data_IF_967273434766
#
_entry.id   IF_967273434766
#
_cell.length_a   1.000
_cell.length_b   1.000
_cell.length_c   1.000
_cell.angle_alpha   90.00
_cell.angle_beta   90.00
_cell.angle_gamma   90.00
#
_symmetry.space_group_name_H-M   'P 1'
#
loop_
_entity.id
_entity.type
_entity.pdbx_description
1 polymer ?
#
# COMPACT_ATOMS: atom_id res chain seq x y z
N UNK A 1 -18.35 62.35 -18.01
CA UNK A 1 -17.64 62.44 -16.89
C UNK A 1 -17.42 61.08 -15.84
N UNK A 2 -18.22 59.86 -16.28
CA UNK A 2 -18.71 59.58 -15.11
C UNK A 2 -18.20 57.38 -15.25
N UNK A 3 -17.77 57.35 -16.60
CA UNK A 3 -16.95 56.13 -16.88
C UNK A 3 -15.58 55.62 -15.90
N UNK A 4 -14.72 57.02 -15.66
CA UNK A 4 -13.40 56.26 -15.44
C UNK A 4 -13.60 56.43 -14.06
N UNK A 5 -14.67 56.52 -12.69
CA UNK A 5 -14.56 56.77 -11.64
C UNK A 5 -15.31 55.00 -11.16
N UNK A 6 -15.65 54.63 -12.27
CA UNK A 6 -16.11 52.75 -11.54
C UNK A 6 -14.52 52.26 -12.19
N UNK A 7 -14.11 52.42 -13.50
CA UNK A 7 -12.99 51.78 -13.55
C UNK A 7 -12.13 51.76 -12.20
N UNK A 8 -11.53 52.82 -12.07
CA UNK A 8 -10.99 53.04 -11.09
C UNK A 8 -11.03 52.72 -9.38
N UNK A 9 -12.41 52.57 -8.99
CA UNK A 9 -12.40 52.03 -7.84
C UNK A 9 -12.74 50.65 -8.13
N UNK A 10 -12.89 49.43 -9.49
CA UNK A 10 -12.70 48.60 -9.27
C UNK A 10 -11.37 47.82 -9.65
N UNK A 11 -10.15 48.66 -10.04
CA UNK A 11 -9.31 48.32 -9.89
C UNK A 11 -8.19 48.34 -9.00
N UNK A 12 -8.84 49.64 -7.72
CA UNK A 12 -8.09 49.46 -6.65
C UNK A 12 -8.55 48.16 -5.69
N UNK A 13 -10.01 48.04 -5.87
CA UNK A 13 -10.98 46.87 -5.08
C UNK A 13 -9.65 45.72 -5.18
N UNK A 14 -9.61 45.54 -6.66
CA UNK A 14 -8.94 44.35 -7.25
C UNK A 14 -7.38 44.19 -6.79
N UNK A 15 -6.77 45.02 -6.50
CA UNK A 15 -5.23 45.79 -6.06
C UNK A 15 -5.27 45.27 -4.52
N UNK A 16 -6.03 45.69 -3.86
CA UNK A 16 -6.14 45.35 -2.10
C UNK A 16 -6.28 44.03 -1.84
N UNK A 17 -7.56 43.37 -2.75
CA UNK A 17 -7.56 42.22 -2.40
C UNK A 17 -7.00 41.45 -2.86
N UNK A 18 -5.55 41.63 -3.83
CA UNK A 18 -4.27 40.71 -3.76
C UNK A 18 -3.39 40.72 -3.12
N UNK A 19 -3.17 41.86 -2.16
CA UNK A 19 -1.88 42.29 -1.17
C UNK A 19 -2.39 41.35 0.14
N UNK A 20 -3.35 41.27 0.94
CA UNK A 20 -4.02 40.72 2.25
C UNK A 20 -4.05 38.95 1.94
N UNK A 21 -3.86 38.40 0.62
CA UNK A 21 -3.91 36.80 0.51
C UNK A 21 -2.28 35.94 -0.14
N UNK A 22 -1.33 37.72 0.06
CA UNK A 22 -0.19 37.12 -0.72
C UNK A 22 0.98 36.96 0.54
N UNK A 23 0.49 37.64 1.70
CA UNK A 23 1.20 37.34 3.01
C UNK A 23 1.51 36.36 4.15
N UNK A 24 0.21 35.84 4.29
CA UNK A 24 -0.20 34.51 4.71
C UNK A 24 0.42 33.35 3.94
N UNK A 25 0.18 32.79 2.42
CA UNK A 25 0.81 31.80 2.26
C UNK A 25 2.43 31.63 1.83
N UNK A 26 3.07 32.48 2.06
CA UNK A 26 4.77 32.36 2.13
C UNK A 26 5.05 32.27 3.28
N UNK A 27 4.05 32.63 4.33
CA UNK A 27 4.45 31.84 5.83
C UNK A 27 4.48 30.53 6.21
N UNK A 28 2.82 30.38 5.74
CA UNK A 28 2.28 28.78 5.96
C UNK A 28 3.23 27.82 4.96
N UNK A 29 3.59 28.10 3.69
CA UNK A 29 4.40 27.65 2.62
C UNK A 29 5.92 27.44 3.34
N UNK A 30 6.70 28.16 4.12
CA UNK A 30 7.89 28.23 4.63
C UNK A 30 7.77 27.23 5.70
N UNK A 31 6.55 26.62 6.79
CA UNK A 31 6.52 25.74 7.37
C UNK A 31 5.91 24.46 6.86
N UNK A 32 5.17 25.02 6.29
CA UNK A 32 4.22 23.45 5.95
C UNK A 32 5.28 22.27 4.64
N UNK A 33 6.06 23.65 4.21
CA UNK A 33 7.20 22.40 3.02
C UNK A 33 8.50 22.18 3.90
N UNK A 34 8.71 22.05 4.75
CA UNK A 34 9.95 21.67 5.70
C UNK A 34 9.28 20.71 6.19
N UNK A 35 10.21 19.32 5.44
CA UNK A 35 9.93 17.87 5.51
C UNK A 35 10.26 17.61 6.88
N UNK A 36 11.27 18.33 7.67
CA UNK A 36 11.34 18.12 9.29
C UNK A 36 10.04 18.58 9.92
N UNK A 37 9.26 19.64 9.84
CA UNK A 37 7.83 19.64 10.71
C UNK A 37 7.16 18.62 10.22
N UNK A 38 7.15 18.34 9.34
CA UNK A 38 5.78 17.06 8.66
C UNK A 38 6.22 15.97 9.33
N UNK A 39 7.59 15.78 9.09
CA UNK A 39 7.94 14.12 9.37
C UNK A 39 8.05 14.25 11.47
N UNK A 40 7.88 15.57 12.10
CA UNK A 40 7.36 15.36 13.66
C UNK A 40 6.41 15.10 13.88
N UNK A 41 5.21 15.75 13.06
CA UNK A 41 4.10 15.51 13.18
C UNK A 41 3.57 14.49 12.59
N UNK A 42 4.07 13.77 11.63
CA UNK A 42 3.71 12.06 11.48
C UNK A 42 4.63 11.23 12.56
N UNK A 43 5.61 11.45 13.28
CA UNK A 43 5.49 10.64 14.34
C UNK A 43 5.22 11.19 15.70
N UNK A 44 4.15 12.29 16.02
CA UNK A 44 3.63 12.20 17.23
C UNK A 44 2.58 11.82 17.31
N UNK A 45 1.99 11.87 15.71
CA UNK A 45 0.73 10.89 15.26
C UNK A 45 1.21 9.86 15.61
N UNK A 46 2.07 9.33 15.35
CA UNK A 46 2.40 7.81 15.12
C UNK A 46 2.28 7.16 16.82
N UNK A 47 2.79 7.88 17.65
CA UNK A 47 2.38 7.63 19.00
C UNK A 47 1.03 7.98 19.54
N UNK A 48 0.53 8.92 19.32
CA UNK A 48 -0.94 9.17 19.86
C UNK A 48 -1.79 7.51 19.15
N UNK A 49 -1.75 7.39 17.93
CA UNK A 49 -2.43 5.93 17.35
C UNK A 49 -1.70 4.72 18.17
N UNK A 50 -0.76 4.61 18.52
CA UNK A 50 0.10 3.53 19.60
C UNK A 50 -0.74 3.75 20.67
N UNK A 51 -1.07 4.75 21.41
CA UNK A 51 -1.41 5.45 22.79
C UNK A 51 -3.02 4.09 22.73
N UNK A 52 -3.63 4.91 21.43
CA UNK A 52 -5.19 4.88 21.40
C UNK A 52 -5.42 3.17 21.32
N UNK A 53 -4.62 2.17 20.00
CA UNK A 53 -4.63 1.35 19.97
C UNK A 53 -4.63 0.35 21.61
N UNK A 54 -3.69 1.00 22.50
CA UNK A 54 -3.53 0.40 23.84
C UNK A 54 -4.24 0.18 24.56
N UNK A 55 -5.48 1.26 24.11
CA UNK A 55 -6.50 1.49 24.52
C UNK A 55 -6.86 2.41 25.99
N UNK A 56 -5.51 3.08 26.22
CA UNK A 56 -6.13 4.81 26.64
C UNK A 56 -7.06 5.68 25.68
N UNK A 57 -8.07 5.55 26.50
CA UNK A 57 -9.23 6.00 25.52
C UNK A 57 -9.14 7.56 26.45
N UNK A 58 -8.19 8.46 26.36
CA UNK A 58 -8.31 10.00 26.78
C UNK A 58 -9.06 11.37 26.04
N UNK A 59 -9.65 11.72 26.27
CA UNK A 59 -10.41 13.30 25.14
C UNK A 59 -9.25 14.19 25.15
N UNK A 60 -7.81 14.36 26.19
CA UNK A 60 -7.24 15.06 25.00
C UNK A 60 -5.88 14.32 23.77
N UNK A 61 -5.83 12.96 24.30
CA UNK A 61 -5.39 12.05 23.09
C UNK A 61 -6.21 12.04 21.39
N UNK A 62 -7.77 11.78 21.92
CA UNK A 62 -8.54 12.49 20.60
C UNK A 62 -8.11 13.63 20.36
N UNK A 63 -8.42 14.43 20.59
CA UNK A 63 -8.21 15.65 20.30
C UNK A 63 -7.10 16.16 19.87
N UNK A 64 -5.84 15.23 20.08
CA UNK A 64 -4.38 15.67 19.57
C UNK A 64 -4.30 15.17 18.47
N UNK A 65 -5.32 13.69 18.05
CA UNK A 65 -5.57 13.16 16.74
C UNK A 65 -5.80 14.04 15.81
N UNK A 66 -6.95 14.48 16.51
CA UNK A 66 -7.75 15.36 15.33
C UNK A 66 -6.96 16.66 15.03
N UNK A 67 -6.44 17.19 16.37
CA UNK A 67 -5.29 18.37 15.54
C UNK A 67 -4.49 17.76 14.46
N UNK A 68 -4.00 16.97 14.24
CA UNK A 68 -2.84 16.39 13.40
C UNK A 68 -3.54 16.35 12.32
N UNK A 69 -4.89 15.72 12.19
CA UNK A 69 -5.72 15.27 11.32
C UNK A 69 -5.85 17.00 10.24
N UNK A 70 -6.19 17.64 11.36
CA UNK A 70 -6.55 19.26 11.03
C UNK A 70 -4.49 19.58 9.91
N UNK A 71 -3.87 19.35 11.16
CA UNK A 71 -2.80 20.24 10.38
C UNK A 71 -2.43 18.94 8.58
N UNK A 72 -2.28 18.16 8.82
CA UNK A 72 -2.29 17.27 7.43
C UNK A 72 -3.39 18.06 5.98
N UNK A 73 -4.85 18.24 6.67
CA UNK A 73 -5.78 18.91 5.63
C UNK A 73 -4.93 19.99 5.00
N UNK A 74 -4.68 20.55 6.42
CA UNK A 74 -3.90 22.56 5.72
C UNK A 74 -2.27 22.29 5.07
N UNK A 75 -1.89 21.05 5.24
CA UNK A 75 -0.55 21.09 4.29
C UNK A 75 -1.43 20.48 3.02
N UNK A 76 -1.85 19.24 2.67
CA UNK A 76 -2.61 19.18 1.65
C UNK A 76 -2.93 20.20 1.03
N UNK A 77 -3.79 21.38 1.34
CA UNK A 77 -4.72 22.29 0.61
C UNK A 77 -3.66 23.75 0.29
N UNK A 78 -2.49 23.65 0.94
CA UNK A 78 -1.28 24.19 0.56
C UNK A 78 -0.63 23.63 -0.76
N UNK A 79 -0.26 22.58 -0.48
CA UNK A 79 0.27 21.47 -1.36
C UNK A 79 -0.58 21.78 -2.88
N UNK A 80 -1.93 21.72 -2.62
CA UNK A 80 -3.14 22.49 -3.90
C UNK A 80 -3.09 23.07 -4.44
N UNK A 81 -3.28 24.46 -3.42
CA UNK A 81 -2.99 25.77 -4.36
C UNK A 81 -1.56 26.45 -4.88
N UNK A 82 -0.41 25.38 -4.60
CA UNK A 82 0.75 25.98 -5.21
C UNK A 82 0.47 25.16 -6.44
N UNK A 83 0.50 23.44 -6.33
CA UNK A 83 0.98 22.90 -7.94
C UNK A 83 -0.35 23.07 -8.55
N UNK A 84 -1.37 23.24 -8.23
CA UNK A 84 -2.62 23.03 -8.66
C UNK A 84 -3.47 21.59 -8.36
N UNK A 85 -4.31 21.33 -8.97
CA UNK A 85 -4.96 20.64 -9.08
C UNK A 85 -4.49 19.31 -10.11
N UNK A 86 -4.05 20.02 -11.17
CA UNK A 86 -3.23 18.47 -12.07
C UNK A 86 -2.00 17.98 -11.70
N UNK A 87 -1.25 18.70 -11.11
CA UNK A 87 0.11 19.14 -10.57
C UNK A 87 0.35 18.18 -9.18
N UNK A 88 -0.70 18.55 -8.56
CA UNK A 88 -0.73 17.70 -7.04
C UNK A 88 -0.94 16.33 -7.31
N UNK A 89 -2.16 15.78 -8.39
CA UNK A 89 -1.90 14.42 -8.91
C UNK A 89 -1.69 13.88 -9.27
N UNK A 90 -0.05 14.63 -10.21
CA UNK A 90 0.40 14.25 -10.79
C UNK A 90 1.87 13.20 -9.96
N UNK A 91 2.23 13.88 -8.58
CA UNK A 91 3.07 13.30 -8.07
C UNK A 91 2.92 12.26 -7.02
N UNK A 92 3.55 10.99 -7.25
CA UNK A 92 2.89 9.37 -6.65
C UNK A 92 3.03 10.09 -4.73
N UNK A 93 3.68 10.92 -4.35
CA UNK A 93 3.57 11.06 -2.85
C UNK A 93 2.79 12.54 -2.80
N UNK A 94 2.84 12.71 -3.40
CA UNK A 94 1.16 13.84 -3.36
C UNK A 94 0.05 12.91 -3.50
N UNK A 95 -0.23 12.32 -4.28
CA UNK A 95 -1.29 11.19 -4.46
C UNK A 95 -1.49 10.64 -3.23
N UNK A 96 -0.08 9.42 -2.45
CA UNK A 96 -0.59 9.05 -1.15
C UNK A 96 -0.74 9.96 -0.11
N UNK A 97 -0.95 11.06 0.04
CA UNK A 97 -0.84 11.81 1.51
C UNK A 97 -1.93 12.20 1.21
N UNK A 98 -2.63 12.66 0.11
CA UNK A 98 -3.94 13.03 -0.60
C UNK A 98 -5.00 11.80 -0.23
N UNK A 99 -4.62 10.67 -0.45
CA UNK A 99 -5.66 9.45 -0.39
C UNK A 99 -5.85 9.11 0.62
N UNK A 100 -4.65 9.30 1.66
CA UNK A 100 -4.60 9.46 3.29
C UNK A 100 -5.52 10.31 4.04
N UNK A 101 -5.22 11.72 3.94
CA UNK A 101 -6.14 12.52 4.06
C UNK A 101 -7.29 12.32 3.46
N UNK A 102 -8.17 11.94 2.93
CA UNK A 102 -9.07 12.17 2.52
C UNK A 102 -9.67 10.50 3.35
N UNK A 103 -9.03 8.81 3.24
CA UNK A 103 -9.69 8.28 4.31
C UNK A 103 -9.29 8.72 5.91
N UNK A 104 -9.08 9.79 6.26
CA UNK A 104 -8.93 10.13 7.60
C UNK A 104 -9.99 11.48 7.77
N UNK A 105 -10.82 11.81 6.61
CA UNK A 105 -12.33 12.94 6.99
C UNK A 105 -13.01 12.03 7.66
N UNK A 106 -13.64 10.92 7.21
CA UNK A 106 -14.83 10.28 7.92
C UNK A 106 -14.46 10.27 9.20
N UNK A 107 -12.93 9.79 9.79
CA UNK A 107 -13.18 9.73 11.58
C UNK A 107 -13.16 11.15 12.03
N UNK A 108 -12.89 12.37 11.07
CA UNK A 108 -12.58 13.60 11.65
C UNK A 108 -14.42 13.69 11.87
N UNK A 109 -15.03 13.61 11.12
CA UNK A 109 -16.24 13.65 11.10
C UNK A 109 -17.30 12.97 11.73
N UNK A 110 -16.63 11.78 11.58
CA UNK A 110 -17.30 11.13 13.47
C UNK A 110 -16.99 11.10 14.56
N UNK A 111 -16.13 12.08 14.96
CA UNK A 111 -15.56 13.04 16.61
C UNK A 111 -16.71 13.92 16.82
N UNK A 112 -17.06 14.59 15.69
CA UNK A 112 -18.12 15.63 16.06
C UNK A 112 -19.74 15.72 15.62
N UNK A 113 -19.94 13.77 15.59
CA UNK A 113 -21.44 13.56 15.50
C UNK A 113 -21.71 12.37 16.51
N UNK A 114 -22.93 12.37 17.31
CA UNK A 114 -23.12 12.18 18.30
C UNK A 114 -23.31 10.16 18.10
N UNK A 115 -22.82 9.61 19.26
CA UNK A 115 -22.74 8.20 18.75
C UNK A 115 -23.81 7.52 18.43
N UNK A 116 -25.11 8.04 18.42
CA UNK A 116 -26.10 7.68 18.38
C UNK A 116 -26.57 7.24 17.06
N UNK A 117 -25.75 7.51 16.38
CA UNK A 117 -26.05 7.48 14.58
C UNK A 117 -25.50 6.83 13.30
N UNK A 118 -24.25 6.33 13.77
CA UNK A 118 -23.40 5.18 12.88
C UNK A 118 -23.39 4.07 13.69
N UNK A 119 -23.55 2.70 12.79
CA UNK A 119 -23.34 1.52 12.89
C UNK A 119 -22.29 1.54 13.81
N UNK A 120 -22.36 0.65 15.03
CA UNK A 120 -20.69 0.35 15.82
C UNK A 120 -19.28 -0.68 14.81
N UNK A 121 -19.96 -1.11 13.62
CA UNK A 121 -18.81 -1.79 12.57
C UNK A 121 -18.29 -0.72 12.00
N UNK A 122 -18.95 0.54 11.62
CA UNK A 122 -18.83 1.63 10.87
C UNK A 122 -17.41 2.52 11.48
N UNK A 123 -17.77 2.60 12.67
CA UNK A 123 -16.68 3.56 13.42
C UNK A 123 -15.49 2.34 13.42
N UNK A 124 -15.40 1.10 13.73
CA UNK A 124 -14.52 0.20 14.25
C UNK A 124 -13.83 0.09 12.75
N UNK A 125 -13.98 0.39 11.85
CA UNK A 125 -13.44 0.42 10.13
C UNK A 125 -12.66 1.64 10.01
N UNK A 126 -13.41 2.53 10.49
CA UNK A 126 -12.74 4.23 10.47
C UNK A 126 -11.67 4.21 11.59
N UNK A 127 -11.97 3.65 12.76
CA UNK A 127 -10.82 3.90 13.45
C UNK A 127 -9.61 3.28 12.80
N UNK A 128 -9.63 1.86 12.47
CA UNK A 128 -8.52 0.99 11.65
C UNK A 128 -8.02 1.60 10.41
N UNK A 129 -9.04 2.88 9.72
CA UNK A 129 -7.93 3.41 8.94
C UNK A 129 -7.39 4.47 9.21
N UNK A 130 -7.56 4.95 9.95
CA UNK A 130 -6.49 6.43 10.73
C UNK A 130 -5.33 5.32 10.92
N UNK A 131 -4.65 4.69 11.65
CA UNK A 131 -3.48 3.83 11.14
C UNK A 131 -2.91 3.84 10.31
N UNK A 132 -3.15 3.42 8.41
CA UNK A 132 -2.74 3.99 7.72
C UNK A 132 -1.92 5.27 7.30
N UNK A 133 -1.88 5.97 8.57
CA UNK A 133 -1.69 7.38 7.97
C UNK A 133 -0.05 7.47 8.19
N UNK A 134 0.33 6.59 9.03
CA UNK A 134 1.56 6.01 9.15
C UNK A 134 2.69 5.74 8.18
N UNK A 135 2.11 4.89 7.01
CA UNK A 135 2.64 5.39 5.54
C UNK A 135 3.08 6.55 5.14
N UNK A 136 2.69 7.68 5.44
CA UNK A 136 3.69 8.88 4.98
C UNK A 136 4.68 9.09 5.76
N UNK A 137 4.97 8.32 6.59
CA UNK A 137 6.81 7.84 6.83
C UNK A 137 7.22 7.17 5.53
N UNK A 138 6.99 6.39 4.84
CA UNK A 138 7.66 6.11 3.49
C UNK A 138 8.07 7.05 3.20
N UNK A 139 7.42 8.58 2.74
CA UNK A 139 8.00 9.39 1.86
C UNK A 139 9.65 9.90 2.48
N UNK A 140 9.81 9.87 3.87
CA UNK A 140 11.39 9.92 4.22
C UNK A 140 12.17 8.81 4.53
N UNK A 141 12.44 7.81 3.69
CA UNK A 141 12.98 6.90 3.37
C UNK A 141 13.89 7.35 2.56
N UNK A 142 15.34 7.39 2.16
CA UNK A 142 15.74 7.53 0.79
C UNK A 142 15.86 6.28 0.17
N UNK A 143 15.66 6.54 -0.89
CA UNK A 143 15.67 5.81 -2.38
C UNK A 143 14.35 5.01 -2.32
N UNK A 144 13.50 5.24 -1.40
CA UNK A 144 11.61 4.39 -1.43
C UNK A 144 11.45 4.25 -2.40
N UNK A 145 11.47 5.26 -3.06
CA UNK A 145 10.62 5.51 -4.44
C UNK A 145 11.18 4.75 -5.62
N UNK A 146 12.54 4.62 -5.94
CA UNK A 146 13.49 3.92 -6.57
C UNK A 146 12.77 2.00 -6.25
N UNK A 147 12.80 1.56 -5.13
CA UNK A 147 12.40 0.46 -4.50
C UNK A 147 10.87 0.10 -4.65
N UNK A 148 9.99 0.96 -4.87
CA UNK A 148 8.58 0.83 -5.58
C UNK A 148 8.57 0.55 -7.06
N UNK A 149 9.65 1.18 -7.20
CA UNK A 149 9.60 1.42 -9.36
C UNK A 149 10.15 -0.27 -9.71
N UNK A 150 11.23 -0.38 -8.97
CA UNK A 150 12.11 -1.67 -9.15
C UNK A 150 10.77 -2.73 -9.04
N UNK A 151 10.13 -2.71 -7.67
CA UNK A 151 8.84 -3.76 -7.34
C UNK A 151 7.63 -3.62 -8.95
N UNK A 152 7.41 -2.42 -8.88
CA UNK A 152 6.24 -2.13 -10.24
C UNK A 152 6.83 -2.73 -11.15
N UNK A 153 7.99 -2.35 -11.12
CA UNK A 153 8.88 -3.12 -13.22
C UNK A 153 8.68 -4.99 -13.27
N UNK A 154 9.25 -5.29 -11.64
CA UNK A 154 9.35 -6.86 -11.07
C UNK A 154 7.89 -7.51 -11.29
N UNK A 155 6.73 -6.42 -10.66
CA UNK A 155 5.32 -7.31 -10.73
C UNK A 155 4.91 -7.42 -12.51
N UNK A 156 5.63 -6.26 -13.24
CA UNK A 156 4.81 -6.24 -14.55
C UNK A 156 5.56 -7.42 -15.38
N UNK A 157 6.69 -7.81 -15.60
CA UNK A 157 7.50 -8.90 -15.63
C UNK A 157 6.84 -9.87 -15.41
N UNK A 158 6.93 -10.22 -13.94
CA UNK A 158 6.41 -11.61 -13.39
C UNK A 158 5.04 -11.94 -13.36
N UNK A 159 3.74 -11.02 -13.76
CA UNK A 159 2.61 -11.08 -13.67
C UNK A 159 1.46 -12.56 -14.20
N UNK A 160 2.53 -12.76 -15.53
CA UNK A 160 1.99 -13.72 -16.09
C UNK A 160 2.26 -15.01 -15.65
N UNK A 161 3.42 -15.52 -14.93
CA UNK A 161 3.66 -16.46 -14.21
C UNK A 161 2.99 -16.28 -12.60
N UNK A 162 2.48 -15.28 -12.01
CA UNK A 162 1.83 -15.19 -10.85
C UNK A 162 0.36 -15.67 -11.30
N UNK A 163 0.16 -15.11 -12.36
CA UNK A 163 -1.21 -15.61 -12.66
C UNK A 163 -1.63 -17.15 -12.74
N UNK A 164 -0.40 -17.83 -13.56
CA UNK A 164 -0.39 -19.32 -13.78
C UNK A 164 -0.28 -19.89 -12.72
N UNK A 165 0.82 -19.29 -12.01
CA UNK A 165 1.07 -20.38 -10.42
C UNK A 165 -0.57 -19.85 -9.56
N UNK A 166 -1.32 -18.59 -9.95
CA UNK A 166 -2.56 -18.93 -9.06
C UNK A 166 -3.78 -19.83 -9.71
N UNK A 167 -3.79 -19.90 -10.90
CA UNK A 167 -4.73 -20.64 -11.52
C UNK A 167 -4.35 -22.22 -11.24
N UNK A 168 -3.06 -22.48 -10.79
CA UNK A 168 -2.84 -23.83 -10.48
C UNK A 168 -3.60 -24.25 -9.31
N UNK A 169 -3.23 -23.02 -8.39
CA UNK A 169 -3.62 -23.41 -7.19
C UNK A 169 -5.01 -23.18 -7.18
N UNK A 170 -5.50 -22.96 -8.22
CA UNK A 170 -7.40 -22.91 -8.21
C UNK A 170 -7.83 -23.75 -8.46
N UNK A 171 -7.23 -24.62 -9.61
CA UNK A 171 -7.15 -26.00 -9.96
C UNK A 171 -7.56 -26.86 -8.92
N UNK A 172 -6.38 -27.06 -8.23
CA UNK A 172 -5.55 -28.36 -7.09
C UNK A 172 -6.83 -27.63 -6.28
N UNK A 173 -6.68 -26.77 -5.98
CA UNK A 173 -8.05 -26.41 -5.04
C UNK A 173 -9.69 -26.86 -5.46
N UNK A 174 -9.95 -26.80 -6.27
CA UNK A 174 -11.51 -27.48 -6.68
C UNK A 174 -11.25 -28.61 -6.82
N UNK A 175 -10.33 -29.46 -7.57
CA UNK A 175 -9.59 -30.94 -7.74
C UNK A 175 -9.66 -31.29 -6.17
N UNK A 176 -9.01 -30.84 -5.13
CA UNK A 176 -8.93 -31.10 -3.59
C UNK A 176 -10.72 -30.78 -3.00
N UNK A 177 -11.15 -30.08 -3.18
CA UNK A 177 -12.55 -29.82 -2.87
C UNK A 177 -13.32 -31.26 -3.39
N UNK A 178 -13.06 -31.79 -4.43
CA UNK A 178 -14.19 -33.26 -4.95
C UNK A 178 -13.60 -33.94 -4.31
N UNK A 179 -12.48 -34.23 -4.43
CA UNK A 179 -11.54 -35.60 -3.62
C UNK A 179 -11.77 -35.83 -2.49
N UNK A 180 -11.38 -34.48 -1.40
CA UNK A 180 -11.40 -34.53 0.27
C UNK A 180 -12.09 -33.66 0.68
N UNK A 181 -13.53 -33.66 0.28
CA UNK A 181 -14.78 -33.08 0.94
C UNK A 181 -15.08 -33.84 2.33
N UNK A 182 -15.60 -35.39 2.20
CA UNK A 182 -15.46 -35.90 3.09
C UNK A 182 -15.03 -36.04 4.08
N UNK A 183 -13.53 -36.68 3.64
CA UNK A 183 -12.07 -36.86 4.64
C UNK A 183 -11.86 -35.90 5.53
N UNK A 184 -11.73 -34.33 5.24
CA UNK A 184 -11.43 -33.85 5.90
C UNK A 184 -12.40 -32.16 5.79
N UNK A 185 -13.41 -32.18 5.74
CA UNK A 185 -14.55 -31.19 5.82
C UNK A 185 -13.94 -29.36 6.02
N UNK A 186 -13.30 -29.92 7.17
CA UNK A 186 -12.43 -28.43 7.60
C UNK A 186 -11.67 -27.49 7.08
N UNK A 187 -10.97 -28.37 5.58
CA UNK A 187 -10.22 -27.31 4.54
C UNK A 187 -10.73 -27.45 3.69
N UNK A 188 -11.36 -28.64 3.08
CA UNK A 188 -12.07 -28.94 2.00
C UNK A 188 -13.30 -28.79 1.47
N UNK A 189 -14.48 -28.47 2.71
CA UNK A 189 -15.77 -28.73 2.40
C UNK A 189 -16.17 -27.58 1.38
N UNK A 190 -15.80 -26.44 0.74
CA UNK A 190 -16.38 -25.70 -0.01
C UNK A 190 -14.91 -25.40 -0.91
N UNK A 191 -15.29 -24.56 -2.12
CA UNK A 191 -14.07 -24.76 -3.25
C UNK A 191 -13.08 -23.51 -2.26
N UNK A 192 -14.11 -22.44 -1.83
CA UNK A 192 -12.92 -20.95 -1.13
C UNK A 192 -11.62 -21.79 -0.40
N UNK A 193 -12.44 -22.58 0.85
CA UNK A 193 -11.64 -23.49 1.73
C UNK A 193 -10.61 -24.01 1.32
N UNK A 194 -10.93 -24.79 0.17
CA UNK A 194 -10.45 -25.63 -0.34
C UNK A 194 -8.87 -24.96 -1.15
N UNK A 195 -8.94 -24.00 -1.85
CA UNK A 195 -8.50 -22.83 -2.56
C UNK A 195 -7.45 -22.47 -1.31
N UNK A 196 -7.96 -21.97 -0.74
CA UNK A 196 -7.09 -21.78 0.76
C UNK A 196 -6.06 -22.59 1.27
N UNK A 197 -6.58 -23.92 1.42
CA UNK A 197 -5.52 -24.84 2.33
C UNK A 197 -4.59 -25.50 1.26
N UNK A 198 -5.29 -25.54 -0.61
CA UNK A 198 -3.83 -25.16 -1.17
C UNK A 198 -2.85 -24.48 -1.23
N UNK A 199 -3.22 -22.97 -1.06
CA UNK A 199 -2.28 -22.07 -0.97
C UNK A 199 -1.36 -22.27 0.40
N UNK A 200 -1.92 -22.64 1.91
CA UNK A 200 -1.44 -23.10 2.90
C UNK A 200 -0.18 -24.16 2.37
N UNK A 201 -0.77 -25.26 1.72
CA UNK A 201 0.48 -26.44 1.80
C UNK A 201 1.46 -25.60 0.19
N UNK A 202 1.39 -24.89 -0.72
CA UNK A 202 2.37 -24.31 -1.14
C UNK A 202 3.11 -23.55 -0.89
N UNK A 203 2.52 -22.65 0.27
CA UNK A 203 3.43 -21.40 0.84
C UNK A 203 4.35 -22.60 2.38
N UNK A 204 4.22 -23.93 2.54
CA UNK A 204 4.58 -25.05 3.10
C UNK A 204 4.42 -24.40 4.82
N UNK A 205 3.20 -24.61 4.62
CA UNK A 205 2.31 -23.29 6.59
C UNK A 205 1.29 -24.49 6.65
N UNK A 206 1.55 -25.85 7.78
CA UNK A 206 0.63 -26.52 7.95
C UNK A 206 0.60 -27.62 7.08
N UNK A 207 1.78 -27.77 6.33
CA UNK A 207 1.57 -28.57 5.11
C UNK A 207 1.26 -30.70 5.84
N UNK A 208 2.01 -30.06 6.70
CA UNK A 208 1.64 -31.87 7.37
C UNK A 208 -0.02 -32.14 7.75
N UNK A 209 -0.51 -31.26 8.65
CA UNK A 209 -1.46 -31.49 9.53
C UNK A 209 -2.87 -32.07 8.43
N UNK A 210 -2.46 -31.14 7.24
CA UNK A 210 -3.80 -31.54 6.23
C UNK A 210 -3.92 -33.22 5.49
N UNK A 211 -2.53 -33.25 4.83
CA UNK A 211 -2.02 -35.29 4.80
C UNK A 211 -2.37 -35.64 6.08
N UNK A 212 -1.96 -35.65 7.32
CA UNK A 212 -2.44 -36.22 8.41
C UNK A 212 -4.05 -36.62 8.33
N UNK A 213 -4.78 -35.74 8.60
CA UNK A 213 -6.12 -35.30 8.68
C UNK A 213 -7.04 -36.22 7.38
N UNK A 214 -6.34 -36.46 6.09
CA UNK A 214 -6.96 -36.92 5.24
C UNK A 214 -6.41 -37.86 5.41
N UNK A 215 -5.20 -38.50 5.38
CA UNK A 215 -4.59 -39.90 5.70
C UNK A 215 -5.54 -41.16 6.75
N UNK A 216 -5.72 -40.04 7.97
CA UNK A 216 -6.44 -40.63 8.79
C UNK A 216 -7.92 -41.19 8.65
N UNK A 217 -8.59 -40.59 8.05
CA UNK A 217 -10.22 -40.93 7.69
C UNK A 217 -9.81 -42.43 6.60
N UNK A 218 -8.51 -42.15 5.50
CA UNK A 218 -8.36 -43.80 4.92
C UNK A 218 -7.91 -45.00 5.32
N UNK A 219 -7.57 -44.64 6.95
CA UNK A 219 -7.06 -45.70 7.72
C UNK A 219 -7.31 -47.29 7.63
N UNK A 220 -8.57 -47.29 6.92
CA UNK A 220 -9.09 -48.61 6.72
C UNK A 220 -8.44 -49.52 5.49
N UNK A 221 -7.49 -48.34 4.97
CA UNK A 221 -7.05 -48.67 3.32
C UNK A 221 -5.94 -48.27 3.73
N UNK A 222 -4.71 -49.18 4.01
CA UNK A 222 -3.84 -48.18 4.24
C UNK A 222 -2.74 -48.04 3.16
N UNK A 223 -2.82 -48.89 1.86
CA UNK A 223 -2.64 -48.34 0.60
C UNK A 223 -2.86 -47.01 0.32
N UNK A 224 -4.13 -46.59 0.50
CA UNK A 224 -4.45 -45.26 0.15
C UNK A 224 -4.18 -44.38 0.89
N UNK A 225 -4.22 -44.43 2.10
CA UNK A 225 -3.70 -43.64 3.26
C UNK A 225 -2.04 -43.56 2.43
N UNK A 226 -1.08 -43.82 2.21
CA UNK A 226 0.11 -43.80 1.66
C UNK A 226 -0.06 -42.81 0.46
N UNK A 227 -0.85 -43.32 -0.25
CA UNK A 227 -1.15 -42.76 -1.64
C UNK A 227 -1.74 -41.13 -1.76
N UNK A 228 -2.60 -40.79 -0.27
CA UNK A 228 -2.71 -39.91 -0.40
C UNK A 228 -1.59 -39.01 0.58
N UNK A 229 -1.13 -39.67 1.15
CA UNK A 229 -0.28 -39.10 1.60
C UNK A 229 0.94 -38.44 0.72
N UNK A 230 1.73 -39.65 -0.39
CA UNK A 230 2.64 -39.16 -1.30
C UNK A 230 1.82 -37.87 -2.60
N UNK A 231 0.48 -38.01 -2.69
CA UNK A 231 -0.04 -37.21 -3.35
C UNK A 231 0.27 -35.66 -2.73
N UNK A 232 -0.02 -35.36 -1.45
CA UNK A 232 0.35 -34.02 -0.65
C UNK A 232 1.65 -33.53 -0.77
N UNK A 233 2.50 -34.88 -0.58
CA UNK A 233 4.22 -34.50 -1.02
C UNK A 233 4.13 -33.82 -2.01
N UNK A 234 4.01 -34.75 -3.22
CA UNK A 234 3.90 -33.80 -4.57
C UNK A 234 3.73 -32.65 -4.82
N UNK A 235 2.14 -32.73 -3.88
CA UNK A 235 1.76 -31.00 -4.63
C UNK A 235 2.65 -29.91 -3.10
N UNK A 236 2.95 -30.62 -2.35
CA UNK A 236 4.15 -29.69 -1.66
C UNK A 236 5.72 -29.02 -2.40
N UNK A 237 6.04 -30.58 -3.04
CA UNK A 237 7.22 -30.27 -3.63
C UNK A 237 7.32 -29.63 -4.82
N UNK A 238 5.92 -29.72 -5.91
CA UNK A 238 5.79 -28.76 -7.18
C UNK A 238 5.77 -27.73 -6.70
N UNK A 239 4.06 -27.55 -6.01
CA UNK A 239 3.30 -26.45 -5.52
C UNK A 239 4.15 -25.54 -5.26
N UNK A 240 5.27 -26.02 -3.83
CA UNK A 240 5.68 -25.32 -2.40
C UNK A 240 6.80 -24.79 -3.11
N UNK A 241 8.05 -25.86 -3.18
CA UNK A 241 9.37 -25.45 -2.98
C UNK A 241 9.70 -25.87 -4.10
N UNK A 242 9.02 -26.29 -5.17
CA UNK A 242 9.39 -25.45 -6.71
C UNK A 242 9.07 -24.58 -7.36
N UNK A 243 7.52 -24.23 -7.04
CA UNK A 243 7.14 -23.12 -7.80
C UNK A 243 6.95 -21.82 -6.99
N UNK A 244 7.40 -21.78 -5.50
CA UNK A 244 8.26 -20.97 -5.07
C UNK A 244 9.35 -20.30 -5.42
N UNK A 245 9.73 -21.06 -5.35
CA UNK A 245 11.49 -20.73 -5.85
C UNK A 245 11.82 -20.13 -7.08
N UNK A 246 10.91 -20.67 -8.44
CA UNK A 246 10.66 -20.59 -9.47
C UNK A 246 10.00 -19.02 -9.30
N UNK A 247 9.08 -18.33 -8.75
CA UNK A 247 8.60 -17.36 -9.05
C UNK A 247 9.45 -16.38 -7.96
N UNK A 248 10.24 -16.31 -7.19
CA UNK A 248 11.51 -15.85 -6.31
C UNK A 248 12.27 -15.11 -7.22
N UNK A 249 12.69 -16.40 -8.35
CA UNK A 249 13.91 -16.45 -8.83
C UNK A 249 13.49 -15.34 -9.98
N UNK A 250 12.48 -15.59 -10.75
CA UNK A 250 12.25 -14.43 -12.17
C UNK A 250 11.90 -13.14 -11.22
N UNK A 251 11.21 -13.18 -10.17
CA UNK A 251 11.11 -12.00 -9.36
C UNK A 251 12.41 -11.14 -8.89
N UNK A 252 13.13 -11.84 -8.71
CA UNK A 252 14.56 -10.96 -7.84
C UNK A 252 15.64 -10.80 -9.18
N UNK A 253 15.25 -11.84 -10.71
CA UNK A 253 16.02 -11.16 -11.61
C UNK A 253 15.30 -10.14 -12.65
N UNK A 254 13.92 -9.97 -12.39
CA UNK A 254 13.41 -8.42 -12.94
C UNK A 254 13.53 -7.68 -12.34
N UNK A 255 13.57 -7.24 -10.75
CA UNK A 255 14.33 -6.24 -9.92
C UNK A 255 16.02 -5.94 -10.36
N UNK A 256 16.91 -7.11 -10.59
CA UNK A 256 18.15 -6.82 -10.76
C UNK A 256 18.72 -6.29 -12.39
N UNK A 257 17.59 -6.49 -13.33
CA UNK A 257 17.27 -6.60 -14.65
C UNK A 257 17.15 -4.75 -14.85
N UNK A 258 16.16 -4.16 -13.94
CA UNK A 258 15.99 -2.36 -13.79
C UNK A 258 17.43 -1.87 -13.95
N UNK A 259 18.36 -2.17 -12.91
CA UNK A 259 19.67 -1.60 -12.25
C UNK A 259 20.47 -1.88 -13.16
N UNK A 260 20.69 -2.94 -14.12
CA UNK A 260 21.64 -3.91 -15.23
C UNK A 260 21.78 -2.41 -16.36
N UNK A 261 20.22 -1.88 -16.62
CA UNK A 261 19.87 -0.64 -17.84
C UNK A 261 20.29 0.65 -17.35
N UNK A 262 20.79 0.64 -16.26
CA UNK A 262 20.81 2.33 -15.53
C UNK A 262 22.57 1.99 -15.86
N UNK A 263 23.36 0.65 -15.38
CA UNK A 263 24.99 0.42 -15.35
C UNK A 263 24.76 0.53 -16.67
N UNK A 264 24.14 0.25 -17.67
CA UNK A 264 24.64 0.06 -19.41
C UNK A 264 24.26 1.22 -20.13
N UNK A 265 23.18 2.00 -19.29
CA UNK A 265 23.30 3.63 -19.62
C UNK A 265 24.57 4.86 -19.42
N UNK A 266 25.15 4.42 -18.13
CA UNK A 266 26.02 5.10 -17.91
C UNK A 266 27.19 4.25 -18.38
N UNK A 267 27.12 3.15 -18.93
CA UNK A 267 28.70 2.83 -19.71
C UNK A 267 28.60 3.64 -20.95
N UNK A 268 27.57 2.95 -21.50
CA UNK A 268 27.25 3.51 -22.94
C UNK A 268 27.65 5.40 -23.25
N UNK A 269 27.21 6.07 -21.92
CA UNK A 269 27.73 7.84 -21.77
C UNK A 269 29.29 7.75 -21.60
N UNK A 270 30.04 7.35 -20.76
CA UNK A 270 31.16 7.07 -20.60
C UNK A 270 32.03 6.81 -21.68
N UNK A 271 31.52 5.85 -22.73
CA UNK A 271 32.30 5.32 -23.70
C UNK A 271 32.11 6.46 -25.05
N UNK A 272 30.75 7.20 -25.01
CA UNK A 272 30.88 8.23 -25.83
C UNK A 272 32.25 9.61 -25.07
N UNK A 273 32.00 9.72 -24.52
CA UNK A 273 33.11 10.66 -23.59
C UNK A 273 34.32 10.53 -23.84
N UNK A 274 34.80 9.42 -23.80
CA UNK A 274 36.02 8.57 -24.19
C UNK A 274 36.45 8.82 -25.74
N UNK A 275 35.52 8.66 -26.37
CA UNK A 275 35.14 8.72 -28.14
C UNK A 275 35.70 10.06 -28.38
N UNK A 276 35.30 11.22 -27.98
CA UNK A 276 34.95 12.57 -28.04
C UNK A 276 36.15 13.18 -27.77
N UNK A 277 36.94 12.45 -26.54
CA UNK A 277 38.34 12.68 -26.19
C UNK A 277 39.39 12.34 -27.05
N UNK A 278 39.22 11.01 -27.57
CA UNK A 278 39.93 10.30 -28.68
C UNK A 278 40.52 11.10 -29.97
N UNK A 279 39.13 12.29 -30.48
CA UNK A 279 38.67 12.88 -31.35
C UNK A 279 39.75 14.38 -31.28
N UNK A 280 39.51 14.92 -30.02
CA UNK A 280 40.46 16.04 -29.94
C UNK A 280 42.00 15.43 -29.56
#
# INVERSE_FOLDING_TARGET
MGLNAHLFIIYTFKSTQKDTSYTMIPFLKRIFLQDKFILSIIFINAIIIYLQVKGFENPIINSLDVLCTCIFMVEMLVKLAELGWRGYWKDGWNKLDGILVFLSIPSLVAFFIPNNMASLSVLLVLRVLRVLRIFRMLHFFPNFAKVIKGFQVALKESYAILLSFLVIIVVFGLLNCSLFKEADPEHFETPLRSIYSVFQICTVEGWYEIPNTVSTYYGHAPLLAELVRLYFCLLLIFGGIIGMSFINSIFVDAMVADNNDELLEKINQLQKSIDELKKQ
#
